data_IF_723246537712
#
_entry.id   IF_723246537712
#
_cell.length_a   1.000
_cell.length_b   1.000
_cell.length_c   1.000
_cell.angle_alpha   90.00
_cell.angle_beta   90.00
_cell.angle_gamma   90.00
#
_symmetry.space_group_name_H-M   'P 1'
#
loop_
_entity.id
_entity.type
_entity.pdbx_description
1 polymer ?
#
# COMPACT_ATOMS: atom_id res chain seq x y z
N UNK A 1 25.23 15.94 -27.13
CA UNK A 1 24.42 15.82 -26.53
C UNK A 1 24.40 15.10 -25.79
N UNK A 2 24.87 14.18 -24.73
CA UNK A 2 24.77 13.12 -24.08
C UNK A 2 23.25 12.31 -23.53
N UNK A 3 22.97 11.48 -24.29
CA UNK A 3 21.70 10.81 -23.98
C UNK A 3 21.59 9.97 -23.18
N UNK A 4 20.56 10.18 -21.70
CA UNK A 4 20.74 9.79 -20.62
C UNK A 4 19.63 8.24 -20.65
N UNK A 5 19.44 7.87 -20.14
CA UNK A 5 18.44 6.45 -20.03
C UNK A 5 16.98 6.65 -20.19
N UNK A 6 17.04 8.05 -19.71
CA UNK A 6 15.68 8.64 -19.57
C UNK A 6 14.91 9.39 -20.62
N UNK A 7 16.15 9.84 -21.79
CA UNK A 7 15.57 10.12 -22.96
C UNK A 7 14.74 9.11 -23.88
N UNK A 8 14.93 7.69 -23.46
CA UNK A 8 14.60 7.10 -23.93
C UNK A 8 12.92 6.03 -23.29
N UNK A 9 12.60 6.94 -22.21
CA UNK A 9 11.77 6.34 -21.20
C UNK A 9 10.55 7.34 -22.08
N UNK A 10 10.03 7.46 -22.70
CA UNK A 10 8.50 8.46 -23.15
C UNK A 10 7.62 7.91 -22.36
N UNK A 11 6.94 8.93 -22.38
CA UNK A 11 5.12 8.25 -21.93
C UNK A 11 4.32 8.00 -22.84
N UNK A 12 3.63 6.62 -23.11
CA UNK A 12 3.17 5.96 -23.51
C UNK A 12 2.15 5.25 -23.00
N UNK A 13 1.47 3.87 -24.26
CA UNK A 13 0.61 2.95 -23.86
C UNK A 13 1.52 1.86 -22.75
N UNK A 14 2.55 1.72 -22.56
CA UNK A 14 2.85 0.80 -21.38
C UNK A 14 2.85 1.53 -19.84
N UNK A 15 3.34 2.74 -20.13
CA UNK A 15 2.96 3.72 -18.54
C UNK A 15 2.21 3.51 -18.49
N UNK A 16 0.30 3.70 -18.81
CA UNK A 16 -0.43 3.98 -18.78
C UNK A 16 -0.76 2.11 -17.85
N UNK A 17 -0.37 1.30 -18.84
CA UNK A 17 -0.51 -0.31 -18.65
C UNK A 17 -0.15 -0.31 -17.24
N UNK A 18 1.22 0.39 -16.74
CA UNK A 18 1.58 -0.02 -15.59
C UNK A 18 0.72 0.58 -14.42
N UNK A 19 0.77 1.68 -14.94
CA UNK A 19 -0.31 2.64 -13.84
C UNK A 19 -1.64 1.97 -13.29
N UNK A 20 -2.53 1.55 -14.53
CA UNK A 20 -3.71 0.36 -14.33
C UNK A 20 -3.41 -0.82 -13.42
N UNK A 21 -2.42 -1.45 -14.00
CA UNK A 21 -1.63 -2.61 -13.02
C UNK A 21 -1.44 -2.41 -11.40
N UNK A 22 -0.86 -1.61 -11.41
CA UNK A 22 -0.05 -0.58 -9.74
C UNK A 22 -1.57 -0.48 -9.12
N UNK A 23 -2.32 0.06 -9.76
CA UNK A 23 -3.75 0.53 -8.84
C UNK A 23 -4.82 -0.73 -9.16
N UNK A 24 -4.79 -1.95 -9.56
CA UNK A 24 -5.57 -2.85 -9.47
C UNK A 24 -4.85 -4.04 -8.07
N UNK A 25 -3.33 -3.76 -8.32
CA UNK A 25 -2.43 -4.20 -7.05
C UNK A 25 -2.56 -3.76 -6.12
N UNK A 26 -2.54 -2.36 -6.00
CA UNK A 26 -3.25 -1.68 -4.68
C UNK A 26 -4.13 -1.66 -3.98
N UNK A 27 -5.44 -2.20 -4.41
CA UNK A 27 -6.66 -2.78 -3.79
C UNK A 27 -7.05 -4.02 -2.82
N UNK A 28 -5.46 -4.46 -2.78
CA UNK A 28 -5.50 -5.60 -1.76
C UNK A 28 -4.66 -5.41 -0.52
N UNK A 29 -4.32 -4.07 -0.19
CA UNK A 29 -3.41 -3.93 0.91
C UNK A 29 -3.63 -3.50 2.07
N UNK A 30 -4.58 -2.68 2.21
CA UNK A 30 -5.21 -2.26 2.90
C UNK A 30 -6.16 -2.95 3.97
N UNK A 31 -6.12 -4.34 4.10
CA UNK A 31 -6.86 -5.08 4.89
C UNK A 31 -7.05 -5.11 5.97
N UNK A 32 -5.77 -4.59 6.71
CA UNK A 32 -5.09 -4.32 8.09
C UNK A 32 -6.38 -2.67 8.46
N UNK A 33 -6.20 -2.50 7.36
CA UNK A 33 -6.82 -0.35 7.89
C UNK A 33 -8.51 -0.39 7.16
N UNK A 34 -9.08 -1.30 6.61
CA UNK A 34 -10.41 -1.64 6.77
C UNK A 34 -10.91 -1.57 8.13
N UNK A 35 -10.94 0.17 8.57
CA UNK A 35 -11.77 -0.36 9.87
C UNK A 35 -13.05 -0.47 10.31
N UNK A 36 -13.52 -0.73 9.09
CA UNK A 36 -14.53 -1.99 8.91
C UNK A 36 -14.62 -3.84 9.37
N UNK A 37 -13.77 -3.94 9.29
CA UNK A 37 -13.03 -5.59 9.20
C UNK A 37 -13.03 -5.59 10.84
N UNK A 38 -12.58 -4.91 11.79
CA UNK A 38 -12.29 -4.25 13.31
C UNK A 38 -12.98 -3.87 13.71
N UNK A 39 -14.17 -3.05 13.29
CA UNK A 39 -15.40 -2.13 13.68
C UNK A 39 -16.02 -3.02 15.42
N UNK A 40 -16.39 -2.55 16.32
CA UNK A 40 -16.55 -3.03 17.26
C UNK A 40 -18.49 -3.08 17.09
N UNK A 41 -18.81 -4.33 17.17
CA UNK A 41 -20.58 -3.95 17.27
C UNK A 41 -21.22 -3.25 18.50
N UNK A 42 -21.70 -1.89 18.18
CA UNK A 42 -22.88 -1.44 19.35
C UNK A 42 -23.79 -2.42 19.81
N UNK A 43 -24.10 -2.24 21.10
CA UNK A 43 -24.79 -2.77 22.37
C UNK A 43 -25.84 -2.55 22.24
N UNK A 44 -27.03 -2.45 21.87
CA UNK A 44 -28.30 -2.13 21.87
C UNK A 44 -28.74 -2.60 23.40
N UNK A 45 -29.30 -4.23 23.78
CA UNK A 45 -30.14 -4.15 24.30
C UNK A 45 -29.96 -6.21 25.19
N UNK A 46 -30.41 -6.54 26.17
CA UNK A 46 -30.59 -8.21 26.34
C UNK A 46 -31.73 -8.83 25.30
N UNK A 47 -31.75 -10.01 25.01
CA UNK A 47 -32.99 -10.10 24.48
C UNK A 47 -33.98 -10.92 25.70
N UNK A 48 -33.16 -11.36 26.87
CA UNK A 48 -33.83 -12.12 27.89
C UNK A 48 -34.53 -10.57 28.84
N UNK A 49 -34.35 -9.75 28.59
CA UNK A 49 -34.58 -8.55 29.42
C UNK A 49 -35.44 -7.63 28.71
N UNK A 50 -36.69 -6.76 28.92
CA UNK A 50 -37.24 -5.87 27.90
C UNK A 50 -36.55 -4.50 28.73
N UNK A 51 -36.42 -4.68 29.82
CA UNK A 51 -36.02 -3.21 30.20
C UNK A 51 -34.58 -2.54 30.56
N UNK A 52 -33.83 -3.03 29.51
CA UNK A 52 -32.44 -2.91 29.04
C UNK A 52 -31.82 -1.80 27.63
N UNK A 53 -33.06 -1.39 27.20
CA UNK A 53 -32.89 -0.60 26.33
C UNK A 53 -32.33 1.35 26.52
N UNK A 54 -32.28 1.77 27.73
CA UNK A 54 -31.97 2.44 28.63
C UNK A 54 -30.37 2.25 29.22
N UNK A 55 -30.23 1.69 29.42
CA UNK A 55 -28.84 0.62 29.95
C UNK A 55 -27.52 1.14 29.51
N UNK A 56 -26.61 2.33 30.08
CA UNK A 56 -25.60 2.90 29.66
C UNK A 56 -24.80 1.63 29.17
N UNK A 57 -23.87 1.68 27.85
CA UNK A 57 -23.23 0.44 27.36
C UNK A 57 -22.86 -0.56 28.03
N UNK A 58 -21.97 0.38 29.27
CA UNK A 58 -21.00 -0.38 30.44
C UNK A 58 -21.92 -1.23 31.46
N UNK A 59 -22.88 -0.96 31.94
CA UNK A 59 -23.69 -1.68 32.35
C UNK A 59 -24.12 -3.10 31.81
N UNK A 60 -24.28 -3.12 30.45
CA UNK A 60 -25.20 -4.09 29.87
C UNK A 60 -23.81 -4.54 29.62
N UNK A 61 -22.50 -4.32 29.51
CA UNK A 61 -21.49 -5.43 29.67
C UNK A 61 -21.18 -5.95 31.01
N UNK A 62 -21.66 -5.77 31.92
CA UNK A 62 -21.29 -5.93 32.75
C UNK A 62 -22.42 -7.48 32.96
N UNK A 63 -23.50 -7.06 32.71
CA UNK A 63 -25.04 -8.19 32.76
C UNK A 63 -24.74 -9.36 31.40
N UNK A 64 -23.46 -9.28 30.29
CA UNK A 64 -22.94 -9.78 29.53
C UNK A 64 -21.80 -11.01 30.43
N UNK A 65 -20.75 -10.03 30.81
CA UNK A 65 -20.13 -10.92 31.56
C UNK A 65 -20.49 -11.82 33.06
N UNK A 66 -21.51 -11.78 33.66
CA UNK A 66 -22.49 -12.03 34.60
C UNK A 66 -23.07 -13.62 34.01
N UNK A 67 -23.15 -13.76 32.21
CA UNK A 67 -23.92 -14.34 31.64
C UNK A 67 -25.69 -14.02 31.62
N UNK A 68 -25.70 -13.41 32.34
CA UNK A 68 -27.01 -12.81 32.45
C UNK A 68 -28.07 -12.25 31.78
N UNK A 69 -27.40 -11.65 30.07
CA UNK A 69 -27.53 -11.20 29.08
C UNK A 69 -27.92 -11.26 27.93
N UNK A 70 -28.65 -12.15 26.69
CA UNK A 70 -28.30 -12.73 25.95
C UNK A 70 -27.89 -11.39 24.83
N UNK A 71 -27.06 -10.68 24.49
CA UNK A 71 -27.01 -9.42 24.05
C UNK A 71 -27.89 -9.60 22.44
N UNK A 72 -28.18 -8.42 22.94
CA UNK A 72 -28.84 -7.91 20.87
C UNK A 72 -27.51 -7.06 20.81
N UNK A 73 -27.31 -7.07 19.34
CA UNK A 73 -26.17 -6.44 18.93
C UNK A 73 -26.68 -5.57 17.32
N UNK A 74 -26.41 -3.83 17.22
CA UNK A 74 -26.63 -3.73 16.07
C UNK A 74 -25.02 -3.98 14.91
N UNK A 75 -25.05 -3.93 13.91
CA UNK A 75 -23.45 -4.25 13.15
C UNK A 75 -24.29 -3.61 11.99
N UNK A 76 -23.34 -2.64 11.39
CA UNK A 76 -23.30 -2.59 9.63
C UNK A 76 -22.81 -3.38 8.42
N UNK A 77 -21.65 -4.37 9.42
CA UNK A 77 -20.48 -5.19 8.49
C UNK A 77 -20.60 -6.31 9.63
N UNK A 78 -20.75 -7.19 9.44
CA UNK A 78 -20.27 -8.95 10.24
C UNK A 78 -18.59 -8.43 10.44
N UNK A 79 -17.72 -8.01 11.03
CA UNK A 79 -16.57 -7.68 11.40
C UNK A 79 -15.64 -8.66 12.63
N UNK A 80 -14.69 -9.16 12.39
CA UNK A 80 -13.75 -10.26 12.89
C UNK A 80 -14.17 -9.92 14.76
N UNK A 81 -14.62 -8.70 15.28
CA UNK A 81 -15.14 -8.38 16.41
C UNK A 81 -16.38 -8.93 16.99
N UNK A 82 -17.36 -8.39 15.93
CA UNK A 82 -18.97 -9.81 16.08
C UNK A 82 -18.58 -11.13 15.87
N UNK A 83 -17.71 -11.77 15.46
CA UNK A 83 -17.49 -13.02 15.06
C UNK A 83 -16.86 -13.87 16.00
N UNK A 84 -15.70 -12.74 16.93
CA UNK A 84 -15.40 -13.51 17.76
C UNK A 84 -15.85 -12.87 19.06
N UNK A 85 -16.62 -12.64 19.28
CA UNK A 85 -17.72 -12.33 20.48
C UNK A 85 -16.63 -11.73 21.40
N UNK A 86 -15.89 -10.09 20.50
CA UNK A 86 -15.71 -9.29 21.58
C UNK A 86 -16.46 -8.06 21.99
N UNK A 87 -17.78 -8.44 22.77
CA UNK A 87 -19.17 -7.36 22.85
C UNK A 87 -18.26 -6.55 23.62
N UNK A 88 -17.91 -6.85 24.41
CA UNK A 88 -17.64 -5.97 25.79
C UNK A 88 -16.20 -5.50 26.32
N UNK A 89 -14.81 -6.10 25.97
CA UNK A 89 -13.98 -6.20 26.36
C UNK A 89 -13.64 -4.47 24.88
N UNK A 90 -12.28 -3.79 25.83
CA UNK A 90 -12.18 -2.24 25.00
C UNK A 90 -11.70 -3.19 24.14
N UNK A 91 -11.45 -3.70 22.92
CA UNK A 91 -11.01 -4.83 22.03
C UNK A 91 -9.71 -4.76 22.39
N UNK A 92 -9.49 -5.08 23.11
CA UNK A 92 -7.96 -5.43 23.75
C UNK A 92 -7.06 -6.47 22.86
N UNK A 93 -7.72 -7.49 22.96
CA UNK A 93 -7.26 -8.53 22.02
C UNK A 93 -7.37 -8.76 20.84
N UNK A 94 -7.96 -7.66 19.94
CA UNK A 94 -8.24 -6.86 18.36
C UNK A 94 -6.80 -5.94 18.31
N UNK A 95 -6.86 -4.75 19.34
CA UNK A 95 -5.64 -3.93 19.67
C UNK A 95 -4.33 -4.65 19.75
N UNK A 96 -4.57 -5.85 20.16
CA UNK A 96 -2.94 -6.26 20.23
C UNK A 96 -2.87 -7.71 18.79
N UNK A 97 -3.85 -8.21 18.08
CA UNK A 97 -3.83 -8.40 16.57
C UNK A 97 -3.35 -7.57 16.00
N UNK A 98 -3.92 -6.20 16.01
CA UNK A 98 -3.03 -5.19 14.75
C UNK A 98 -1.67 -4.66 15.32
N UNK A 99 -1.67 -5.19 16.50
CA UNK A 99 0.24 -4.43 17.30
C UNK A 99 0.99 -5.62 16.12
N UNK A 100 0.57 -6.96 16.49
CA UNK A 100 1.29 -7.92 15.90
C UNK A 100 1.58 -7.66 14.56
N UNK A 101 0.42 -7.58 13.62
CA UNK A 101 0.23 -7.24 12.34
C UNK A 101 0.93 -5.59 12.03
N UNK A 102 1.43 -4.61 12.55
CA UNK A 102 2.03 -3.52 12.82
C UNK A 102 3.73 -4.35 12.85
N UNK A 103 3.92 -5.35 13.54
CA UNK A 103 5.17 -5.90 13.35
C UNK A 103 5.49 -6.10 12.01
N UNK A 104 4.77 -7.53 11.46
CA UNK A 104 4.87 -7.78 10.49
C UNK A 104 5.18 -6.83 9.06
N UNK A 105 4.48 -5.40 9.70
CA UNK A 105 4.57 -4.22 8.60
C UNK A 105 6.11 -3.63 8.74
N UNK A 106 6.70 -3.62 9.88
CA UNK A 106 7.52 -3.25 10.40
C UNK A 106 9.36 -3.87 9.47
N UNK A 107 9.17 -5.29 9.91
CA UNK A 107 9.80 -6.40 9.39
C UNK A 107 10.09 -6.81 8.07
N UNK A 108 8.83 -6.36 7.41
CA UNK A 108 8.51 -6.45 5.75
C UNK A 108 9.17 -5.32 4.97
N UNK A 109 9.48 -3.95 5.53
CA UNK A 109 10.08 -3.11 4.91
C UNK A 109 10.93 -2.86 5.22
N UNK A 110 11.99 -3.62 6.39
CA UNK A 110 13.47 -3.32 5.95
C UNK A 110 14.03 -4.99 5.54
N UNK A 111 13.52 -5.76 5.39
CA UNK A 111 13.67 -7.54 4.64
C UNK A 111 13.76 -7.13 3.03
N UNK A 112 12.47 -6.22 2.43
CA UNK A 112 12.13 -6.29 1.09
C UNK A 112 12.98 -5.19 0.34
N UNK A 113 13.02 -4.25 1.08
CA UNK A 113 14.02 -2.83 0.72
C UNK A 113 15.73 -3.83 0.30
N UNK A 114 16.24 -4.37 0.64
CA UNK A 114 17.58 -5.19 0.39
C UNK A 114 17.02 -6.48 -0.32
N UNK A 115 16.41 -6.89 -0.31
CA UNK A 115 15.50 -8.03 -1.54
C UNK A 115 15.18 -7.45 -2.92
N UNK A 116 14.97 -6.37 -2.77
CA UNK A 116 14.31 -5.96 -4.08
C UNK A 116 15.69 -4.92 -4.69
N UNK A 117 17.01 -4.88 -4.49
CA UNK A 117 17.97 -4.51 -4.98
C UNK A 117 18.59 -5.45 -5.20
N UNK A 118 18.86 -6.71 -4.47
CA UNK A 118 19.52 -7.88 -5.18
C UNK A 118 18.97 -8.69 -5.76
N UNK A 119 17.70 -8.96 -5.60
CA UNK A 119 17.18 -9.71 -7.25
C UNK A 119 16.36 -8.99 -7.99
N UNK A 120 16.25 -8.06 -8.16
CA UNK A 120 15.48 -7.28 -9.17
C UNK A 120 14.21 -6.78 -8.19
N UNK A 121 13.43 -5.94 -9.13
CA UNK A 121 12.11 -5.52 -8.63
C UNK A 121 10.86 -6.21 -9.32
N UNK A 122 10.38 -7.29 -10.38
CA UNK A 122 9.61 -7.77 -10.75
C UNK A 122 9.60 -8.99 -10.01
N UNK A 123 10.64 -10.08 -9.54
CA UNK A 123 10.39 -11.22 -8.90
C UNK A 123 10.34 -11.64 -7.54
N UNK A 124 10.58 -10.93 -6.82
CA UNK A 124 10.23 -9.74 -5.05
C UNK A 124 8.66 -9.43 -5.29
N UNK A 125 8.66 -8.46 -6.24
CA UNK A 125 7.12 -8.13 -6.09
C UNK A 125 5.87 -9.34 -6.74
N UNK A 126 6.41 -9.80 -7.18
CA UNK A 126 5.50 -11.15 -7.68
C UNK A 126 5.31 -12.12 -6.96
N UNK A 127 6.74 -12.37 -5.73
CA UNK A 127 6.63 -13.54 -4.60
C UNK A 127 5.49 -12.92 -3.42
N UNK A 128 5.71 -11.48 -3.24
CA UNK A 128 5.22 -10.63 -2.45
C UNK A 128 3.47 -10.32 -2.94
N UNK A 129 3.37 -10.66 -4.01
CA UNK A 129 1.85 -10.11 -4.38
C UNK A 129 0.96 -11.47 -3.91
N UNK A 130 1.73 -13.13 -4.80
CA UNK A 130 0.78 -14.25 -4.85
C UNK A 130 0.94 -14.92 -3.36
N UNK A 131 2.16 -14.08 -1.98
CA UNK A 131 1.63 -14.94 -0.53
C UNK A 131 0.94 -14.14 -0.06
N UNK A 132 0.35 -12.70 -0.51
CA UNK A 132 -0.11 -11.56 0.11
C UNK A 132 -1.85 -12.31 -0.49
N UNK A 133 -1.87 -12.59 -1.54
CA UNK A 133 -3.30 -13.06 -2.06
C UNK A 133 -3.47 -14.90 -1.57
N UNK A 134 -2.83 -15.37 -1.09
CA UNK A 134 -2.59 -17.18 -0.41
C UNK A 134 -3.01 -16.29 1.08
N UNK A 135 -1.94 -15.99 1.69
CA UNK A 135 -2.28 -16.14 3.10
C UNK A 135 -3.66 -15.16 3.12
N UNK A 136 -4.09 -14.32 2.46
CA UNK A 136 -5.50 -13.40 2.39
C UNK A 136 -6.53 -14.56 2.51
N UNK A 137 -6.81 -15.16 1.48
CA UNK A 137 -7.45 -16.41 1.40
C UNK A 137 -7.51 -17.29 2.44
N UNK A 138 -6.16 -17.88 2.98
CA UNK A 138 -5.97 -18.80 4.06
C UNK A 138 -6.41 -18.14 5.29
N UNK A 139 -6.50 -16.62 5.73
CA UNK A 139 -6.78 -16.08 6.92
C UNK A 139 -8.39 -16.05 6.77
N UNK A 140 -9.37 -16.18 5.72
CA UNK A 140 -10.70 -15.89 5.72
C UNK A 140 -11.42 -17.39 6.40
N UNK A 141 -9.97 -18.78 6.32
CA UNK A 141 -10.61 -19.71 6.93
C UNK A 141 -10.43 -19.77 8.54
N UNK A 142 -9.70 -18.60 8.89
CA UNK A 142 -9.63 -18.97 10.81
C UNK A 142 -10.58 -18.91 11.51
N UNK A 143 -10.19 -20.40 12.03
CA UNK A 143 -11.51 -20.44 12.97
C UNK A 143 -11.34 -19.96 14.71
N UNK A 144 -10.20 -19.13 15.00
CA UNK A 144 -9.71 -18.90 15.99
C UNK A 144 -9.07 -17.31 15.94
N UNK A 145 -9.37 -16.80 16.64
CA UNK A 145 -8.42 -15.01 16.82
C UNK A 145 -6.62 -15.03 16.47
N UNK A 146 -6.29 -15.98 17.17
CA UNK A 146 -4.55 -16.37 17.52
C UNK A 146 -4.20 -16.89 15.84
N UNK A 147 -5.42 -17.53 15.45
CA UNK A 147 -4.93 -18.27 13.73
C UNK A 147 -4.62 -17.24 12.82
N UNK A 148 -6.13 -16.35 12.64
CA UNK A 148 -6.46 -14.90 12.63
C UNK A 148 -5.33 -14.24 12.37
N UNK A 149 -4.37 -13.47 13.51
CA UNK A 149 -3.70 -12.41 13.94
C UNK A 149 -2.26 -13.55 13.50
N UNK A 150 -2.34 -14.52 13.33
CA UNK A 150 -0.81 -15.07 12.57
C UNK A 150 -0.81 -15.16 11.35
N UNK A 151 -2.00 -15.48 10.39
CA UNK A 151 -1.80 -15.30 8.95
C UNK A 151 -1.90 -13.94 8.31
N UNK A 152 -2.29 -13.40 9.48
CA UNK A 152 -2.53 -11.59 8.63
C UNK A 152 -1.75 -10.93 9.07
N UNK A 153 -0.79 -12.03 10.07
CA UNK A 153 0.63 -10.99 10.22
C UNK A 153 1.42 -11.12 9.48
N UNK A 154 1.43 -12.54 9.00
CA UNK A 154 2.33 -12.46 7.27
C UNK A 154 2.28 -11.99 6.14
N UNK A 155 0.41 -11.98 6.35
CA UNK A 155 0.48 -11.07 5.19
C UNK A 155 0.56 -9.53 5.24
N UNK A 156 0.80 -9.21 6.07
CA UNK A 156 1.15 -7.59 6.41
C UNK A 156 2.87 -7.53 6.07
N UNK A 157 2.87 -8.96 6.76
CA UNK A 157 4.93 -8.91 5.83
C UNK A 157 5.28 -8.58 4.27
N UNK A 158 4.60 -9.55 3.87
CA UNK A 158 3.98 -10.11 2.45
C UNK A 158 4.11 -8.66 1.76
N UNK A 159 2.73 -8.05 1.98
CA UNK A 159 2.35 -6.73 1.81
C UNK A 159 3.72 -5.56 1.47
N UNK A 160 3.98 -5.30 3.02
CA UNK A 160 4.61 -4.08 2.85
C UNK A 160 5.61 -4.53 2.01
N UNK A 161 6.50 -5.21 1.76
CA UNK A 161 7.26 -5.97 1.00
C UNK A 161 6.76 -5.14 -0.85
N UNK A 162 5.76 -5.98 -1.23
CA UNK A 162 4.96 -5.09 -2.29
C UNK A 162 4.98 -3.72 -2.09
N UNK A 163 4.35 -2.61 -1.14
CA UNK A 163 4.64 -1.18 -0.74
C UNK A 163 5.70 -0.82 -1.07
N UNK A 164 6.38 -1.44 -0.81
CA UNK A 164 8.32 -0.29 -0.98
C UNK A 164 8.92 -0.95 -2.39
N UNK A 165 8.84 -2.03 -2.92
CA UNK A 165 8.78 -2.24 -4.13
C UNK A 165 8.11 -2.25 -5.31
N UNK A 166 7.25 -1.73 -5.18
CA UNK A 166 6.66 -1.31 -6.27
C UNK A 166 6.56 0.53 -6.39
N UNK A 167 6.78 1.12 -5.53
CA UNK A 167 7.12 2.52 -5.26
C UNK A 167 8.13 2.71 -5.86
N UNK A 168 9.34 2.28 -5.79
CA UNK A 168 10.68 1.81 -6.04
C UNK A 168 10.35 1.84 -7.81
N UNK A 169 9.73 0.35 -8.17
CA UNK A 169 9.69 0.00 -9.61
C UNK A 169 8.47 1.03 -10.25
N UNK A 170 7.97 1.79 -10.07
CA UNK A 170 7.24 3.06 -10.42
C UNK A 170 7.87 4.02 -10.70
N UNK A 171 9.28 4.87 -9.85
CA UNK A 171 9.94 5.77 -10.31
C UNK A 171 11.17 5.09 -11.05
N UNK A 172 11.29 4.19 -11.35
CA UNK A 172 12.05 3.70 -12.05
C UNK A 172 11.61 3.73 -13.41
N UNK A 173 10.27 3.17 -13.74
CA UNK A 173 9.71 3.05 -15.15
C UNK A 173 9.19 4.71 -15.67
N UNK A 174 8.81 5.48 -14.43
CA UNK A 174 8.20 6.76 -15.02
C UNK A 174 9.12 7.44 -15.25
N UNK A 175 8.94 8.32 -16.62
CA UNK A 175 10.16 9.61 -17.14
C UNK A 175 10.09 10.58 -16.16
N UNK A 176 11.44 10.94 -15.86
CA UNK A 176 11.32 12.36 -15.12
C UNK A 176 10.93 13.37 -14.68
N UNK A 177 10.41 13.69 -16.32
CA UNK A 177 9.34 14.93 -15.98
C UNK A 177 7.66 14.71 -15.53
N UNK A 178 7.58 13.61 -15.79
CA UNK A 178 5.99 12.91 -14.89
C UNK A 178 5.87 12.01 -13.83
N UNK A 179 7.19 11.93 -13.53
CA UNK A 179 7.37 11.06 -12.02
C UNK A 179 6.58 11.20 -10.63
N UNK A 180 6.25 12.82 -10.54
CA UNK A 180 5.34 13.32 -9.16
C UNK A 180 3.66 13.25 -9.37
N UNK A 181 3.39 13.78 -10.93
CA UNK A 181 1.91 14.01 -10.94
C UNK A 181 1.05 12.74 -11.11
N UNK A 182 2.22 11.38 -11.71
CA UNK A 182 1.74 10.08 -12.03
C UNK A 182 1.56 9.30 -10.77
N UNK A 183 2.30 9.72 -9.85
CA UNK A 183 2.55 8.84 -8.78
C UNK A 183 1.44 9.51 -7.57
N UNK A 184 0.92 11.16 -7.61
CA UNK A 184 0.29 11.26 -7.23
C UNK A 184 -1.24 10.91 -7.35
N UNK A 185 -1.61 11.61 -8.52
CA UNK A 185 -2.99 10.23 -9.61
C UNK A 185 -2.79 9.00 -9.17
N UNK A 186 -2.05 8.02 -9.48
CA UNK A 186 -1.82 6.48 -9.21
C UNK A 186 -1.61 6.54 -7.80
N UNK A 187 -1.86 7.22 -6.77
CA UNK A 187 -1.56 6.52 -5.39
C UNK A 187 -2.98 6.24 -4.97
N UNK A 188 -2.37 5.76 -3.63
CA UNK A 188 -3.51 4.71 -2.70
C UNK A 188 -4.82 5.16 -2.34
N UNK A 189 -5.25 6.35 -3.10
CA UNK A 189 -6.87 7.10 -2.68
C UNK A 189 -7.85 6.65 -3.33
N UNK A 190 -7.72 6.07 -4.99
CA UNK A 190 -9.09 5.39 -5.26
C UNK A 190 -9.28 4.22 -4.55
N UNK A 191 -8.14 3.59 -3.93
CA UNK A 191 -8.42 1.78 -3.79
C UNK A 191 -9.89 1.79 -2.56
N UNK A 192 -9.92 2.95 -1.79
CA UNK A 192 -10.41 3.38 -0.28
C UNK A 192 -11.85 3.26 -0.67
N UNK A 193 -12.25 3.70 -2.19
CA UNK A 193 -13.41 3.70 -2.51
C UNK A 193 -14.32 2.47 -3.47
N UNK A 194 -13.07 1.93 -3.89
CA UNK A 194 -13.59 0.32 -4.60
C UNK A 194 -13.71 -0.67 -3.58
N UNK A 195 -12.73 -0.34 -2.69
CA UNK A 195 -12.57 -1.67 -0.89
C UNK A 195 -14.11 -1.27 -0.37
N UNK A 196 -14.41 -0.16 -0.34
CA UNK A 196 -16.14 0.51 0.64
C UNK A 196 -16.99 -0.70 -0.17
N UNK A 197 -17.13 -0.10 -1.74
CA UNK A 197 -18.60 -0.68 -2.36
C UNK A 197 -18.10 -2.34 -2.48
N UNK A 198 -16.90 -2.87 -2.69
CA UNK A 198 -16.87 -4.09 -2.37
C UNK A 198 -17.37 -4.90 -1.03
N UNK A 199 -17.33 -4.18 0.10
CA UNK A 199 -17.36 -4.32 1.48
C UNK A 199 -19.13 -3.96 1.92
N UNK A 200 -19.88 -2.89 0.66
CA UNK A 200 -21.13 -2.78 1.50
C UNK A 200 -21.39 -4.19 0.45
N UNK A 201 -21.50 -4.86 -0.83
CA UNK A 201 -21.63 -5.94 -1.31
C UNK A 201 -21.26 -7.46 -0.48
N UNK A 202 -20.17 -7.54 0.45
CA UNK A 202 -19.74 -8.52 0.82
C UNK A 202 -20.71 -9.04 1.94
N UNK A 203 -21.12 -7.56 2.80
CA UNK A 203 -21.79 -7.63 3.96
C UNK A 203 -20.83 -8.91 5.39
N UNK A 204 -20.25 -9.45 5.16
CA UNK A 204 -18.92 -10.01 6.13
C UNK A 204 -17.65 -9.92 5.55
N UNK A 205 -16.51 -9.95 6.81
CA UNK A 205 -14.75 -10.08 6.44
C UNK A 205 -14.95 -11.10 5.68
N UNK A 206 -15.20 -12.22 5.96
CA UNK A 206 -14.38 -13.31 5.43
C UNK A 206 -14.60 -13.58 3.68
N UNK A 207 -16.27 -13.37 3.60
CA UNK A 207 -16.42 -13.15 1.94
C UNK A 207 -15.53 -11.88 1.27
N UNK A 208 -16.05 -10.67 2.37
CA UNK A 208 -14.67 -9.36 1.66
C UNK A 208 -13.26 -9.42 1.53
N UNK A 209 -12.37 -10.30 2.48
CA UNK A 209 -11.64 -10.88 2.19
C UNK A 209 -11.55 -11.83 1.01
N UNK A 210 -11.94 -12.49 0.81
CA UNK A 210 -11.94 -13.62 -0.53
C UNK A 210 -12.15 -12.72 -1.56
N UNK A 211 -12.78 -11.92 -2.05
CA UNK A 211 -13.07 -10.99 -3.13
C UNK A 211 -12.10 -10.51 -3.33
N UNK A 212 -11.41 -9.50 -2.47
CA UNK A 212 -10.00 -8.83 -2.77
C UNK A 212 -9.51 -9.61 -2.96
N UNK A 213 -9.05 -10.63 -1.97
CA UNK A 213 -7.80 -11.74 -2.62
C UNK A 213 -7.99 -12.42 -3.94
N UNK A 214 -8.60 -12.74 -4.40
CA UNK A 214 -8.92 -12.84 -5.55
C UNK A 214 -8.58 -11.91 -6.49
N UNK A 215 -8.78 -11.23 -6.64
CA UNK A 215 -8.47 -9.70 -7.44
C UNK A 215 -7.23 -9.97 -7.87
N UNK A 216 -6.00 -9.91 -6.56
CA UNK A 216 -4.38 -10.34 -6.38
C UNK A 216 -4.50 -11.33 -7.62
N UNK A 217 -4.78 -12.47 -7.66
CA UNK A 217 -4.28 -13.14 -8.47
C UNK A 217 -4.52 -13.36 -10.04
N UNK A 218 -5.16 -12.25 -10.28
CA UNK A 218 -5.68 -11.67 -11.64
C UNK A 218 -4.43 -10.70 -11.81
N UNK A 219 -4.31 -9.53 -10.77
CA UNK A 219 -3.06 -8.59 -10.84
C UNK A 219 -2.07 -9.14 -10.85
N UNK A 220 -1.94 -10.70 -10.33
CA UNK A 220 -0.39 -11.07 -10.10
C UNK A 220 -0.19 -11.53 -11.41
N UNK A 221 -0.79 -12.23 -12.39
CA UNK A 221 -0.65 -12.94 -13.52
C UNK A 221 -0.62 -11.53 -14.26
N UNK A 222 -1.13 -10.21 -14.26
CA UNK A 222 -0.92 -9.20 -15.16
C UNK A 222 0.57 -8.96 -15.04
N UNK A 223 1.18 -8.96 -13.38
CA UNK A 223 2.11 -8.16 -13.02
C UNK A 223 3.31 -9.03 -13.82
N UNK A 224 3.15 -10.26 -13.91
CA UNK A 224 3.98 -11.59 -14.80
C UNK A 224 4.42 -10.57 -16.47
N UNK A 225 3.67 -10.16 -17.00
CA UNK A 225 4.11 -9.40 -18.55
C UNK A 225 4.81 -8.10 -18.31
N UNK A 226 5.20 -7.30 -17.09
CA UNK A 226 5.80 -6.52 -16.59
C UNK A 226 7.39 -6.61 -16.62
N UNK A 227 7.85 -5.96 -17.49
CA UNK A 227 9.60 -5.42 -17.84
C UNK A 227 10.27 -5.40 -16.38
N UNK A 228 11.03 -5.81 -16.56
CA UNK A 228 12.13 -5.79 -15.18
C UNK A 228 12.36 -4.25 -15.31
N UNK A 229 13.17 -3.61 -14.25
CA UNK A 229 13.70 -2.53 -14.48
C UNK A 229 15.05 -2.50 -15.20
N UNK A 230 15.48 -1.47 -16.12
CA UNK A 230 16.06 -1.50 -16.76
C UNK A 230 17.47 -0.81 -15.98
N UNK A 231 17.36 0.28 -15.10
CA UNK A 231 18.56 0.84 -14.21
C UNK A 231 18.92 -0.78 -13.24
N UNK A 232 18.12 -1.77 -12.64
CA UNK A 232 18.49 -2.61 -12.21
C UNK A 232 19.51 -3.56 -12.96
N UNK A 233 18.70 -3.71 -14.36
CA UNK A 233 19.54 -4.80 -15.18
C UNK A 233 20.95 -3.83 -15.49
N UNK A 234 20.79 -2.89 -15.90
CA UNK A 234 22.08 -2.00 -16.14
C UNK A 234 23.18 -2.32 -14.96
N UNK A 235 22.87 -2.08 -13.87
CA UNK A 235 23.93 -2.27 -12.72
C UNK A 235 24.07 -3.63 -12.18
N UNK A 236 23.23 -4.18 -12.64
CA UNK A 236 23.78 -6.16 -12.79
C UNK A 236 24.74 -6.62 -13.79
N UNK A 237 24.96 -6.01 -14.87
CA UNK A 237 25.62 -5.82 -15.71
C UNK A 237 24.71 -6.23 -16.97
N UNK A 238 23.54 -6.89 -17.00
CA UNK A 238 22.52 -7.61 -17.99
C UNK A 238 22.19 -6.30 -18.91
N UNK A 239 23.03 -6.16 -19.63
CA UNK A 239 22.61 -4.87 -20.58
C UNK A 239 22.15 -5.33 -21.67
N UNK A 240 21.84 -7.03 -22.31
CA UNK A 240 20.84 -7.29 -23.54
C UNK A 240 19.87 -7.19 -22.95
N UNK A 241 19.37 -8.03 -21.48
CA UNK A 241 18.22 -7.71 -21.19
C UNK A 241 17.53 -6.79 -20.68
N UNK A 242 18.54 -5.21 -20.55
CA UNK A 242 18.17 -4.01 -20.51
C UNK A 242 17.20 -3.44 -21.71
N UNK A 243 18.12 -3.71 -23.05
CA UNK A 243 18.13 -3.23 -24.25
C UNK A 243 16.59 -4.13 -24.74
N UNK A 244 16.89 -5.51 -24.65
CA UNK A 244 15.27 -6.10 -25.38
C UNK A 244 13.86 -5.62 -24.28
N UNK A 245 14.32 -5.68 -23.15
CA UNK A 245 13.33 -4.57 -22.30
C UNK A 245 13.01 -3.05 -22.76
N UNK A 246 13.73 -2.60 -23.01
CA UNK A 246 13.39 -1.80 -23.53
C UNK A 246 12.86 -1.43 -24.89
N UNK A 247 13.20 -2.52 -25.91
CA UNK A 247 12.97 -2.66 -27.07
C UNK A 247 11.21 -2.93 -27.06
N UNK A 248 10.91 -3.90 -25.89
CA UNK A 248 9.56 -4.32 -25.90
C UNK A 248 8.59 -3.12 -25.48
N UNK A 249 9.54 -2.51 -24.39
CA UNK A 249 8.65 -0.96 -23.79
C UNK A 249 8.30 -0.18 -25.58
N UNK A 250 8.98 0.13 -26.08
CA UNK A 250 8.50 1.37 -27.42
C UNK A 250 7.93 0.43 -28.33
N UNK A 251 7.90 -0.99 -28.44
CA UNK A 251 6.88 -1.76 -29.61
C UNK A 251 6.02 -1.63 -28.63
N UNK A 252 5.44 -1.53 -27.43
CA UNK A 252 3.99 -1.43 -26.91
C UNK A 252 3.24 -0.21 -27.27
N UNK A 253 4.36 1.03 -26.84
CA UNK A 253 4.19 2.37 -26.94
C UNK A 253 4.30 2.59 -28.81
N UNK A 254 4.40 1.92 -29.26
CA UNK A 254 4.63 2.19 -31.12
C UNK A 254 5.37 3.57 -31.31
N UNK A 255 6.71 3.46 -30.59
CA UNK A 255 7.35 4.42 -31.07
C UNK A 255 8.36 3.73 -31.81
N UNK A 256 9.31 4.61 -32.72
CA UNK A 256 10.64 4.47 -33.15
C UNK A 256 11.60 4.20 -32.19
N UNK A 257 12.77 3.45 -32.44
CA UNK A 257 14.07 3.36 -31.09
C UNK A 257 15.03 3.41 -31.88
N UNK A 258 16.21 4.43 -32.07
CA UNK A 258 17.58 3.92 -32.57
C UNK A 258 18.32 3.48 -31.57
N UNK A 259 17.71 1.58 -32.17
CA UNK A 259 19.05 0.46 -31.77
C UNK A 259 20.45 1.08 -31.30
N UNK A 260 20.86 1.89 -31.89
CA UNK A 260 22.46 2.12 -31.87
C UNK A 260 22.69 3.28 -30.44
N UNK A 261 22.03 4.16 -30.65
CA UNK A 261 21.99 4.96 -29.81
C UNK A 261 21.69 4.40 -28.22
N UNK A 262 20.63 3.18 -28.46
CA UNK A 262 20.11 3.07 -27.09
C UNK A 262 21.40 1.93 -26.40
N UNK A 263 22.17 1.22 -27.48
CA UNK A 263 23.22 0.02 -26.79
C UNK A 263 23.93 1.14 -26.72
N UNK A 264 24.67 2.30 -27.05
CA UNK A 264 25.98 3.00 -26.65
C UNK A 264 25.46 3.46 -25.20
N UNK A 265 24.31 4.05 -25.12
CA UNK A 265 23.65 4.56 -23.71
C UNK A 265 23.91 3.75 -22.64
N UNK A 266 23.51 2.70 -23.05
CA UNK A 266 23.28 1.32 -21.74
C UNK A 266 24.79 1.04 -21.54
N UNK A 267 25.81 1.07 -22.46
CA UNK A 267 27.06 0.26 -22.29
C UNK A 267 27.92 1.66 -21.65
N UNK A 268 27.02 3.17 -21.73
CA UNK A 268 28.03 3.97 -20.92
C UNK A 268 27.81 4.07 -19.88
N UNK A 269 26.66 3.90 -19.50
CA UNK A 269 25.85 3.87 -17.97
C UNK A 269 26.41 2.97 -17.57
N UNK A 270 26.51 1.63 -17.87
CA UNK A 270 27.33 0.12 -17.14
C UNK A 270 28.59 0.73 -16.75
N UNK A 271 29.64 1.40 -17.54
CA UNK A 271 30.81 1.69 -17.63
C UNK A 271 30.86 3.01 -16.03
N UNK A 272 30.07 3.82 -16.22
CA UNK A 272 29.86 4.78 -15.70
C UNK A 272 29.91 4.21 -13.98
N UNK A 273 29.03 2.90 -13.81
CA UNK A 273 28.48 2.39 -12.74
C UNK A 273 29.60 1.36 -12.11
N UNK A 274 30.81 1.28 -13.15
CA UNK A 274 31.91 0.18 -13.00
C UNK A 274 32.65 1.03 -11.98
N UNK A 275 33.09 2.38 -13.01
CA UNK A 275 33.86 2.94 -12.46
C UNK A 275 33.83 3.68 -11.21
N UNK A 276 32.54 4.16 -10.95
CA UNK A 276 31.80 4.64 -9.38
C UNK A 276 31.36 3.51 -8.49
N UNK A 277 31.83 1.89 -8.75
CA UNK A 277 31.87 0.83 -7.80
C UNK A 277 32.34 0.82 -6.77
N UNK A 278 32.18 1.14 -5.49
CA UNK A 278 33.21 1.00 -4.17
C UNK A 278 32.95 -0.75 -4.29
N UNK A 279 33.85 -1.88 -3.77
CA UNK A 279 33.87 -2.85 -3.57
C UNK A 279 33.24 -3.66 -2.39
N UNK A 280 32.43 -2.65 -1.59
CA UNK A 280 31.58 -3.05 -0.68
C UNK A 280 29.73 -3.41 -1.27
N UNK A 281 29.51 -4.67 0.04
CA UNK A 281 27.91 -4.69 -0.06
C UNK A 281 27.24 -3.43 0.49
N UNK A 282 26.33 -2.66 0.07
CA UNK A 282 25.74 -1.32 0.07
C UNK A 282 24.69 -1.96 1.37
N UNK A 283 24.38 -2.45 2.32
CA UNK A 283 23.45 -2.47 3.57
C UNK A 283 23.23 -1.27 3.84
N UNK A 284 21.64 -1.40 4.41
CA UNK A 284 21.33 -0.47 5.03
C UNK A 284 21.47 0.89 6.22
N UNK A 285 22.46 -0.06 6.87
CA UNK A 285 23.01 1.00 7.74
C UNK A 285 23.90 1.97 7.24
N UNK A 286 24.56 1.75 5.74
CA UNK A 286 25.67 2.69 5.01
C UNK A 286 24.62 3.82 5.15
N UNK A 287 23.83 3.90 5.03
CA UNK A 287 22.73 5.05 4.58
C UNK A 287 22.81 6.12 6.05
N UNK A 288 23.38 5.53 7.18
CA UNK A 288 23.29 6.82 8.16
C UNK A 288 25.09 7.01 8.60
N UNK A 289 25.84 6.34 7.32
CA UNK A 289 27.28 6.38 7.98
C UNK A 289 27.97 7.96 7.34
N UNK A 290 27.46 8.32 6.25
CA UNK A 290 27.24 10.23 5.62
C UNK A 290 26.78 10.76 6.08
N UNK A 291 26.87 11.75 6.67
CA UNK A 291 26.48 13.02 7.03
C UNK A 291 25.09 13.20 6.01
N UNK A 292 25.40 13.70 4.71
CA UNK A 292 24.52 14.11 3.82
C UNK A 292 23.08 13.66 4.19
N UNK A 293 23.90 12.27 3.56
CA UNK A 293 22.77 10.99 3.73
C UNK A 293 21.80 11.06 4.56
N UNK A 294 22.50 11.10 5.68
CA UNK A 294 21.49 10.73 7.20
C UNK A 294 20.93 12.14 7.05
N UNK A 295 20.85 13.32 6.27
CA UNK A 295 20.02 14.22 6.86
C UNK A 295 18.89 13.96 6.01
N UNK A 296 19.29 13.52 4.72
CA UNK A 296 18.19 13.13 3.55
C UNK A 296 17.18 11.58 4.22
N UNK A 297 17.84 10.91 5.04
CA UNK A 297 17.16 9.87 5.28
C UNK A 297 16.05 10.59 7.03
N UNK A 298 16.67 11.03 7.34
CA UNK A 298 15.72 11.52 8.88
C UNK A 298 15.12 12.48 8.10
N UNK A 299 15.04 13.50 7.34
CA UNK A 299 13.63 14.47 6.58
C UNK A 299 12.69 13.43 5.79
N UNK A 300 13.05 12.33 5.22
CA UNK A 300 11.93 11.31 5.15
C UNK A 300 11.86 10.45 6.10
N UNK A 301 12.27 10.08 7.05
CA UNK A 301 11.75 9.45 8.34
C UNK A 301 10.47 10.53 9.18
N UNK A 302 11.04 11.51 9.08
CA UNK A 302 9.81 12.41 9.94
C UNK A 302 9.00 12.83 9.39
N UNK A 303 9.31 13.31 8.03
CA UNK A 303 7.81 13.41 6.97
C UNK A 303 6.72 11.89 6.78
N UNK A 304 7.47 10.78 6.70
CA UNK A 304 6.88 9.87 6.89
C UNK A 304 5.90 9.37 8.30
N UNK A 305 6.89 9.74 9.45
CA UNK A 305 6.32 9.60 11.04
C UNK A 305 5.15 10.41 10.81
N UNK A 306 4.99 11.82 10.45
CA UNK A 306 4.27 12.98 10.18
C UNK A 306 3.02 12.87 9.70
N UNK A 307 3.07 11.98 8.42
CA UNK A 307 1.83 11.37 7.73
C UNK A 307 0.96 10.37 7.97
N UNK A 308 2.20 9.33 8.75
CA UNK A 308 1.53 8.52 9.36
C UNK A 308 0.80 8.51 10.50
N UNK A 309 0.96 9.72 11.41
CA UNK A 309 0.58 10.04 12.27
C UNK A 309 -0.88 10.43 11.86
N UNK A 310 -0.79 11.17 11.11
CA UNK A 310 -2.26 12.22 10.61
C UNK A 310 -3.32 10.87 10.06
N UNK A 311 -2.68 10.11 9.37
CA UNK A 311 -3.31 9.03 8.12
C UNK A 311 -3.80 8.00 9.28
N UNK A 312 -3.04 7.59 10.15
CA UNK A 312 -4.08 6.50 11.25
C UNK A 312 -4.55 6.58 12.33
N UNK A 313 -4.28 8.52 12.46
CA UNK A 313 -5.08 9.22 13.52
C UNK A 313 -6.73 9.43 12.76
N UNK A 314 -6.67 10.05 11.79
CA UNK A 314 -8.13 9.77 11.02
C UNK A 314 -8.69 8.30 10.70
N UNK A 315 -7.98 7.56 10.48
CA UNK A 315 -8.69 6.32 10.16
C UNK A 315 -9.13 5.88 11.54
N UNK A 316 -8.46 5.37 12.77
CA UNK A 316 -8.97 5.41 13.91
C UNK A 316 -10.07 5.64 14.59
N UNK A 317 -10.08 7.12 14.19
CA UNK A 317 -11.06 8.09 15.06
C UNK A 317 -12.87 7.92 13.54
N UNK A 318 -12.40 7.35 12.86
CA UNK A 318 -13.48 7.01 11.69
C UNK A 318 -14.91 6.08 12.40
N UNK A 319 -14.47 5.35 13.02
CA UNK A 319 -15.17 4.63 13.82
C UNK A 319 -16.42 5.24 14.72
N UNK A 320 -15.70 6.73 15.02
CA UNK A 320 -16.80 7.69 16.15
C UNK A 320 -17.49 8.57 15.44
N UNK A 321 -17.20 8.21 14.10
CA UNK A 321 -17.61 9.03 13.13
C UNK A 321 -19.58 8.93 13.04
N UNK A 322 -20.47 9.66 13.22
CA UNK A 322 -21.98 9.56 13.22
C UNK A 322 -22.35 8.87 11.72
N UNK A 323 -22.90 8.09 11.50
CA UNK A 323 -23.40 7.73 10.02
C UNK A 323 -23.61 6.31 9.74
N UNK A 324 -23.31 5.77 8.71
CA UNK A 324 -22.58 4.71 7.64
C UNK A 324 -21.37 4.71 7.30
N UNK A 325 -20.54 3.79 7.88
CA UNK A 325 -18.90 3.56 7.98
C UNK A 325 -18.91 3.58 6.16
N UNK A 326 -19.28 2.71 5.77
CA UNK A 326 -19.15 2.39 3.86
C UNK A 326 -19.21 4.08 3.30
N UNK A 327 -20.23 5.14 3.42
CA UNK A 327 -20.48 6.34 3.08
C UNK A 327 -19.57 7.08 3.67
N UNK A 328 -18.75 7.16 4.76
CA UNK A 328 -18.06 7.96 5.19
C UNK A 328 -16.32 7.50 5.04
N UNK A 329 -16.47 6.31 4.76
CA UNK A 329 -14.85 6.16 3.82
C UNK A 329 -14.99 6.31 2.57
N UNK A 330 -15.78 5.98 1.34
CA UNK A 330 -16.05 6.60 0.42
C UNK A 330 -15.91 8.08 0.07
N UNK A 331 -16.64 8.85 1.22
CA UNK A 331 -16.45 10.40 1.33
C UNK A 331 -14.67 10.59 1.49
N UNK A 332 -14.28 10.12 2.70
CA UNK A 332 -12.70 10.55 2.79
C UNK A 332 -11.63 9.79 1.45
N UNK A 333 -12.27 8.57 1.23
CA UNK A 333 -11.47 8.48 -0.10
C UNK A 333 -11.74 9.51 -1.19
N UNK A 334 -12.70 10.03 -1.51
CA UNK A 334 -13.12 10.76 -2.60
C UNK A 334 -12.47 12.39 -2.21
N UNK A 335 -12.46 12.50 -1.17
CA UNK A 335 -11.53 13.71 -0.79
C UNK A 335 -10.43 13.77 -0.97
N UNK A 336 -9.45 12.92 -0.90
CA UNK A 336 -8.10 12.32 -0.57
C UNK A 336 -7.57 12.21 -1.90
N UNK A 337 -8.52 11.69 -2.77
CA UNK A 337 -8.11 11.40 -4.11
C UNK A 337 -8.08 12.84 -5.31
N UNK A 338 -9.32 13.55 -4.40
CA UNK A 338 -9.34 14.96 -5.26
C UNK A 338 -8.45 15.50 -4.88
N UNK A 339 -7.65 16.19 -3.52
CA UNK A 339 -6.75 16.99 -3.67
C UNK A 339 -5.44 16.27 -3.78
N UNK A 340 -5.33 14.76 -4.04
CA UNK A 340 -4.09 14.24 -4.97
C UNK A 340 -4.17 14.67 -6.34
N UNK A 341 -4.95 15.11 -7.09
CA UNK A 341 -5.30 15.53 -8.15
C UNK A 341 -5.40 16.73 -8.35
N UNK A 342 -5.46 17.45 -7.22
CA UNK A 342 -5.03 18.88 -7.33
C UNK A 342 -3.55 19.19 -7.31
N UNK A 343 -2.71 18.70 -6.28
CA UNK A 343 -1.38 18.55 -6.31
C UNK A 343 -0.96 17.98 -7.49
N UNK A 344 -1.28 17.19 -8.28
CA UNK A 344 -0.74 16.26 -9.33
C UNK A 344 -1.02 17.68 -10.60
N UNK A 345 -1.84 18.29 -10.57
CA UNK A 345 -2.25 19.39 -11.56
C UNK A 345 -1.36 20.60 -11.02
N UNK A 346 -1.27 21.00 -9.79
CA UNK A 346 -0.25 21.88 -9.71
C UNK A 346 1.30 21.84 -10.37
N UNK A 347 1.72 20.57 -9.44
CA UNK A 347 3.11 19.90 -10.20
C UNK A 347 2.73 20.13 -11.83
N UNK A 348 1.59 19.53 -12.48
CA UNK A 348 2.03 20.00 -13.78
C UNK A 348 1.76 21.25 -14.82
N UNK A 349 0.90 22.20 -13.79
CA UNK A 349 0.65 23.30 -14.51
C UNK A 349 1.54 24.90 -14.08
N UNK A 350 2.39 24.67 -12.94
CA UNK A 350 3.23 25.40 -12.20
C UNK A 350 4.84 25.13 -11.56
N UNK A 351 5.66 24.96 -12.78
CA UNK A 351 6.90 24.45 -12.29
C UNK A 351 7.94 25.49 -10.88
N UNK A 352 6.63 26.44 -10.95
CA UNK A 352 7.44 27.52 -9.86
C UNK A 352 6.88 27.04 -8.38
N UNK A 353 6.06 25.85 -8.57
CA UNK A 353 5.92 25.13 -6.94
C UNK A 353 7.26 24.12 -7.30
N UNK A 354 8.17 24.30 -7.28
CA UNK A 354 8.88 23.41 -7.33
C UNK A 354 8.85 22.28 -6.23
N UNK A 355 9.45 21.38 -6.40
CA UNK A 355 9.51 19.93 -5.83
C UNK A 355 9.83 20.33 -4.27
N UNK A 356 10.52 21.61 -4.00
CA UNK A 356 10.26 22.07 -1.65
C UNK A 356 9.15 22.40 -1.52
N UNK A 357 8.32 23.22 -2.70
CA UNK A 357 7.13 23.23 -1.81
C UNK A 357 5.81 22.58 -2.19
N UNK A 358 6.02 21.44 -2.69
CA UNK A 358 4.94 20.55 -2.82
C UNK A 358 5.45 19.67 -1.48
N UNK A 359 6.69 19.40 -1.19
CA UNK A 359 7.34 18.47 0.30
C UNK A 359 6.54 19.52 1.44
N UNK A 360 6.32 20.85 1.23
CA UNK A 360 5.59 21.54 2.35
C UNK A 360 4.19 21.60 2.44
N UNK A 361 3.54 21.56 1.46
CA UNK A 361 2.44 21.53 1.20
C UNK A 361 1.44 21.02 2.01
N UNK A 362 1.65 19.38 2.40
CA UNK A 362 0.35 18.82 3.46
C UNK A 362 1.04 19.04 4.26
N UNK A 363 2.10 20.11 4.82
CA UNK A 363 2.68 20.37 6.33
C UNK A 363 2.05 21.48 6.86
N UNK A 364 1.48 22.36 5.77
CA UNK A 364 0.98 23.68 6.11
C UNK A 364 -0.81 23.52 6.24
N UNK A 365 -1.19 22.58 6.11
CA UNK A 365 -3.05 21.88 6.17
C UNK A 365 -2.90 21.73 7.10
N UNK A 366 -2.14 21.58 8.81
CA UNK A 366 -2.72 22.06 10.15
C UNK A 366 -2.62 22.67 10.47
N UNK A 367 -3.27 24.27 10.46
CA UNK A 367 -3.78 25.60 10.73
C UNK A 367 -5.11 25.45 10.59
#
# INVERSE_FOLDING_TARGET
MQNCIDDFQKMGRYTVLICVLCEVNFEMRRSFLDSNICAPPTLIGCRNRNDTGWLHPHHLCDLYHQGTCDPIVEYQFLSVNVEFAQLCGEGKRIKDSTSYQMIGYMVGALVFGQVSDTFGRKWPMLVCVAMTGVLGWVSSFAGSLHMFTLWRTLLSFFNTGHIVIVMVYMCEKFPRHHRMWLNFVFSWSPNLMFASIIAYYSQDWRTFSRALNTLAFVATVLLWFCEESIYWLVRKGRVEEAEKAMKRIHRINGDELDDKALQLVLQHEKRNYEETKSTGHYFFHHLFCTWRLLGYSLTMILSYFAVSIINYGIMFNMEHLEGSIFFNTIFIGAFRYLLNVISAAADYNFPAVGRKVELTLPMTQAD
#
